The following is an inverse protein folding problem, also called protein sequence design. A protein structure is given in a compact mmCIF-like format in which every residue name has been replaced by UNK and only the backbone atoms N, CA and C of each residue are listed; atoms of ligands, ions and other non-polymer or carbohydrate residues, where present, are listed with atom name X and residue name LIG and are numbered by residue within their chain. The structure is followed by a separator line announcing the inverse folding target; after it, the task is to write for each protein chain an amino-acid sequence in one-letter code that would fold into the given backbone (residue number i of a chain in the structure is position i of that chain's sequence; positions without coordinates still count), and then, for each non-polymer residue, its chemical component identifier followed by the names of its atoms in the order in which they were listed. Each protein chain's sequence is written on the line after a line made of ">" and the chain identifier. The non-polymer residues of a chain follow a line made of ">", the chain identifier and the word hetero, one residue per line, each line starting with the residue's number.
data_IF_670015384462
#
_entry.id   IF_670015384462
#
_cell.length_a   1.000
_cell.length_b   1.000
_cell.length_c   1.000
_cell.angle_alpha   90.00
_cell.angle_beta   90.00
_cell.angle_gamma   90.00
#
_symmetry.space_group_name_H-M   'P 1'
#
loop_
_entity.id
_entity.type
_entity.pdbx_description
1 polymer ?
#
# COMPACT_ATOMS: atom_id res chain seq x y z
N UNK A 1 0.44 -12.94 15.28
CA UNK A 1 0.43 -13.16 14.03
C UNK A 1 1.25 -12.91 12.88
N UNK A 2 2.41 -13.62 12.74
CA UNK A 2 3.00 -12.73 11.32
C UNK A 2 2.25 -12.64 9.96
N UNK A 3 2.83 -12.18 9.28
CA UNK A 3 2.72 -12.11 7.56
C UNK A 3 3.59 -12.89 6.42
N UNK A 4 2.82 -13.65 5.78
CA UNK A 4 4.41 -13.77 4.83
C UNK A 4 3.93 -13.80 3.40
N UNK A 5 4.40 -13.19 2.58
CA UNK A 5 4.46 -12.61 1.19
C UNK A 5 5.58 -14.01 0.65
N UNK A 6 4.04 -14.88 -0.28
CA UNK A 6 4.89 -15.33 -1.16
C UNK A 6 5.01 -14.88 -2.61
N UNK A 7 6.12 -14.80 -3.34
CA UNK A 7 5.99 -14.50 -4.65
C UNK A 7 5.84 -15.94 -5.53
N UNK A 8 5.15 -15.46 -6.40
CA UNK A 8 5.16 -16.48 -7.56
C UNK A 8 5.99 -15.52 -8.99
N UNK A 9 6.68 -16.39 -9.80
CA UNK A 9 7.41 -15.62 -11.13
C UNK A 9 6.73 -16.74 -12.60
N UNK A 10 5.95 -16.13 -12.95
CA UNK A 10 5.09 -16.94 -13.81
C UNK A 10 4.57 -15.74 -15.19
N UNK A 11 3.72 -16.84 -16.35
CA UNK A 11 3.42 -15.95 -17.39
C UNK A 11 2.04 -15.59 -17.53
N UNK A 12 1.40 -14.68 -18.20
CA UNK A 12 0.27 -14.10 -18.37
C UNK A 12 -0.68 -15.37 -18.61
N UNK A 13 -0.21 -16.61 -20.04
CA UNK A 13 -1.30 -17.38 -19.78
C UNK A 13 -2.00 -18.38 -18.32
N UNK A 14 -0.64 -18.26 -17.32
CA UNK A 14 -0.94 -19.44 -16.21
C UNK A 14 -1.45 -18.43 -15.01
N UNK A 15 -1.23 -16.77 -14.92
CA UNK A 15 -1.20 -16.20 -13.43
C UNK A 15 -2.89 -16.63 -13.06
N UNK A 16 -4.14 -16.23 -13.81
CA UNK A 16 -4.68 -16.70 -13.23
C UNK A 16 -5.36 -17.72 -13.03
N UNK A 17 -4.95 -19.15 -13.05
CA UNK A 17 -5.10 -20.00 -12.80
C UNK A 17 -3.87 -19.99 -11.03
N UNK A 18 -2.99 -19.29 -11.31
CA UNK A 18 -2.09 -19.71 -9.97
C UNK A 18 -2.46 -18.64 -8.67
N UNK A 19 -3.30 -17.43 -9.23
CA UNK A 19 -4.49 -16.69 -8.27
C UNK A 19 -5.50 -17.55 -7.82
N UNK A 20 -6.01 -18.44 -8.80
CA UNK A 20 -7.12 -18.98 -8.29
C UNK A 20 -6.97 -19.93 -6.99
N UNK A 21 -5.76 -20.78 -7.77
CA UNK A 21 -5.54 -22.06 -6.78
C UNK A 21 -4.50 -21.60 -5.16
N UNK A 22 -4.06 -19.95 -5.26
CA UNK A 22 -3.79 -19.74 -4.47
C UNK A 22 -4.86 -18.82 -3.38
N UNK A 23 -6.10 -18.43 -4.04
CA UNK A 23 -7.39 -18.34 -3.25
C UNK A 23 -7.78 -19.35 -2.79
N UNK A 24 -7.98 -20.63 -3.22
CA UNK A 24 -8.16 -21.22 -2.90
C UNK A 24 -7.29 -22.36 -1.69
N UNK A 25 -5.88 -22.12 -1.81
CA UNK A 25 -5.38 -22.32 -0.15
C UNK A 25 -5.41 -21.61 0.70
N UNK A 26 -6.29 -20.10 0.45
CA UNK A 26 -6.49 -19.52 1.83
C UNK A 26 -5.52 -18.53 2.08
N UNK A 27 -5.02 -17.41 0.57
CA UNK A 27 -4.17 -16.26 0.69
C UNK A 27 -5.60 -15.12 0.93
N UNK A 28 -4.85 -14.48 1.90
CA UNK A 28 -5.78 -13.60 2.44
C UNK A 28 -5.83 -12.02 1.71
N UNK A 29 -4.46 -12.06 0.38
CA UNK A 29 -4.50 -10.97 -0.04
C UNK A 29 -3.53 -11.69 -1.58
N UNK A 30 -4.28 -11.21 -2.72
CA UNK A 30 -3.44 -11.46 -3.95
C UNK A 30 -2.91 -10.06 -4.58
N UNK A 31 -1.89 -9.84 -5.08
CA UNK A 31 -1.29 -9.00 -6.30
C UNK A 31 -0.57 -9.12 -7.09
N UNK A 32 -1.34 -8.68 -8.36
CA UNK A 32 -0.68 -9.29 -9.56
C UNK A 32 -0.02 -7.70 -10.17
N UNK A 33 1.08 -8.47 -10.68
CA UNK A 33 1.97 -7.18 -11.30
C UNK A 33 2.28 -8.05 -13.13
N UNK A 34 1.47 -7.61 -13.85
CA UNK A 34 1.24 -7.34 -15.07
C UNK A 34 2.29 -6.91 -15.84
N UNK A 35 3.77 -6.97 -16.78
CA UNK A 35 4.15 -5.85 -17.44
C UNK A 35 3.61 -5.77 -18.29
N UNK A 36 2.78 -6.79 -19.28
CA UNK A 36 2.63 -6.90 -20.67
C UNK A 36 0.43 -5.70 -20.59
N UNK A 37 -0.01 -6.42 -19.05
CA UNK A 37 -0.96 -5.45 -19.26
C UNK A 37 -0.90 -3.97 -19.14
N UNK A 38 0.40 -3.53 -18.10
CA UNK A 38 0.46 -2.09 -18.43
C UNK A 38 1.05 -1.39 -19.51
N UNK A 39 2.04 -2.56 -20.41
CA UNK A 39 2.66 -1.40 -21.38
C UNK A 39 1.06 -1.84 -22.26
N UNK A 40 -0.03 -2.24 -22.51
CA UNK A 40 -1.05 -1.82 -23.55
C UNK A 40 -1.93 -1.08 -22.56
N UNK A 41 -2.35 -0.71 -21.45
CA UNK A 41 -2.72 0.48 -20.93
C UNK A 41 -2.22 1.47 -21.26
N UNK A 42 -1.06 1.74 -20.96
CA UNK A 42 0.31 2.99 -21.86
C UNK A 42 -0.07 3.07 -23.28
N UNK A 43 0.01 1.88 -23.85
CA UNK A 43 -0.27 1.86 -25.38
C UNK A 43 -1.68 2.63 -25.95
N UNK A 44 -2.89 2.39 -25.21
CA UNK A 44 -3.89 2.93 -25.68
C UNK A 44 -4.55 4.16 -25.51
N UNK A 45 -4.60 4.56 -26.85
CA UNK A 45 -4.84 5.99 -27.40
C UNK A 45 -5.74 6.24 -26.59
N UNK A 46 -6.76 6.00 -26.07
CA UNK A 46 -8.03 6.23 -25.57
C UNK A 46 -7.72 6.56 -23.66
N UNK A 47 -6.49 5.51 -23.25
CA UNK A 47 -5.70 5.42 -22.09
C UNK A 47 -5.45 7.26 -21.71
N UNK A 48 -5.91 7.65 -20.06
CA UNK A 48 -4.79 8.81 -19.55
C UNK A 48 -4.19 7.83 -18.45
N UNK A 49 -3.42 7.35 -18.65
CA UNK A 49 -2.65 6.69 -18.24
C UNK A 49 -1.44 7.11 -18.64
N UNK A 50 -0.29 7.60 -17.26
CA UNK A 50 1.38 8.00 -18.23
C UNK A 50 1.80 7.40 -17.35
N UNK A 51 3.17 6.79 -17.92
CA UNK A 51 4.79 6.19 -17.45
C UNK A 51 5.53 6.72 -18.09
N UNK A 52 7.03 7.06 -17.54
CA UNK A 52 8.01 7.67 -18.44
C UNK A 52 8.34 6.18 -19.07
N UNK A 53 8.96 6.38 -20.00
CA UNK A 53 9.98 5.75 -21.09
C UNK A 53 11.29 4.56 -20.21
N UNK A 54 11.38 5.14 -19.40
CA UNK A 54 12.52 4.74 -17.99
C UNK A 54 11.89 3.52 -17.05
N UNK A 55 10.79 4.26 -16.57
CA UNK A 55 9.59 2.67 -15.97
C UNK A 55 9.30 2.00 -17.19
N UNK A 56 8.64 2.26 -18.61
CA UNK A 56 8.54 0.96 -19.10
C UNK A 56 9.44 0.38 -19.95
N UNK A 57 10.57 0.89 -20.17
CA UNK A 57 11.47 0.13 -20.50
C UNK A 57 12.01 -1.20 -18.95
N UNK A 58 11.78 -0.76 -18.15
CA UNK A 58 12.40 -1.62 -16.77
C UNK A 58 10.97 -2.44 -16.55
N UNK A 59 10.35 -2.49 -17.46
CA UNK A 59 9.01 -3.74 -17.22
C UNK A 59 9.93 -4.50 -18.12
N UNK A 60 9.74 -5.87 -17.62
CA UNK A 60 10.43 -7.03 -18.00
C UNK A 60 8.98 -7.60 -18.51
N UNK A 61 8.83 -9.25 -18.72
CA UNK A 61 8.03 -9.77 -19.05
C UNK A 61 7.13 -10.41 -18.51
N UNK A 62 7.79 -10.89 -17.40
CA UNK A 62 7.04 -12.04 -16.51
C UNK A 62 6.26 -11.48 -15.42
N UNK A 63 5.31 -12.01 -15.66
CA UNK A 63 3.86 -11.86 -14.21
C UNK A 63 4.66 -12.12 -13.12
N UNK A 64 4.42 -11.20 -12.07
CA UNK A 64 4.59 -11.48 -10.72
C UNK A 64 3.16 -11.56 -9.91
N UNK A 65 3.64 -12.49 -8.77
CA UNK A 65 2.33 -12.50 -8.07
C UNK A 65 2.70 -12.98 -6.86
N UNK A 66 2.32 -11.79 -5.73
CA UNK A 66 2.49 -11.62 -4.36
C UNK A 66 0.80 -11.91 -3.73
N UNK A 67 1.19 -13.14 -2.96
CA UNK A 67 0.42 -13.89 -2.27
C UNK A 67 0.52 -13.60 -0.75
N UNK A 68 -0.38 -13.19 0.63
CA UNK A 68 0.04 -13.21 1.49
C UNK A 68 -1.11 -14.11 1.94
N UNK A 69 -0.62 -14.72 2.96
CA UNK A 69 -0.92 -15.76 4.25
C UNK A 69 -0.66 -15.49 5.38
N UNK A 70 -1.58 -15.25 6.70
CA UNK A 70 -1.40 -15.12 7.73
C UNK A 70 -0.42 -16.29 8.13
N UNK A 71 0.38 -16.33 9.01
CA UNK A 71 1.08 -16.95 10.00
C UNK A 71 0.43 -17.33 11.62
N UNK A 72 0.43 -18.15 12.01
CA UNK A 72 0.13 -18.51 13.25
C UNK A 72 0.82 -19.39 14.29
N UNK A 73 0.65 -19.55 15.87
CA UNK A 73 1.66 -20.31 16.66
C UNK A 73 2.24 -21.73 15.75
N UNK A 74 1.09 -22.50 15.54
CA UNK A 74 0.85 -23.80 14.78
C UNK A 74 1.36 -23.42 13.16
N UNK A 75 1.65 -22.29 12.39
CA UNK A 75 1.93 -22.35 11.14
C UNK A 75 0.89 -21.49 10.17
N UNK A 76 1.15 -21.33 9.31
CA UNK A 76 0.44 -21.13 7.79
C UNK A 76 -0.94 -21.02 7.97
N UNK A 77 -1.73 -20.71 7.76
CA UNK A 77 -3.48 -20.89 8.01
C UNK A 77 -3.57 -21.37 6.42
N UNK A 78 -4.08 -22.25 6.01
CA UNK A 78 -4.31 -23.10 4.83
C UNK A 78 -6.15 -23.37 4.71
N UNK A 79 -6.77 -22.64 3.43
CA UNK A 79 -8.25 -22.98 3.48
C UNK A 79 -8.93 -21.86 4.00
N UNK A 80 -10.35 -21.78 3.59
CA UNK A 80 -11.47 -20.27 3.77
C UNK A 80 -11.11 -19.80 5.18
N UNK A 81 -11.76 -18.86 5.46
CA UNK A 81 -11.85 -18.15 6.94
C UNK A 81 -12.82 -19.22 7.95
N UNK A 82 -12.50 -19.26 9.14
CA UNK A 82 -13.36 -19.77 10.00
C UNK A 82 -15.32 -19.48 10.21
N UNK A 83 -14.91 -18.33 9.36
CA UNK A 83 -16.29 -17.57 9.43
C UNK A 83 -17.15 -17.41 7.89
N UNK A 84 -16.24 -18.44 7.29
CA UNK A 84 -16.82 -18.47 6.09
C UNK A 84 -16.96 -20.46 6.13
N UNK A 85 -16.66 -21.19 7.31
CA UNK A 85 -17.14 -22.53 6.77
C UNK A 85 -19.13 -22.91 7.29
N UNK A 86 -19.14 -21.37 8.12
CA UNK A 86 -20.45 -21.52 8.82
C UNK A 86 -21.26 -21.15 7.91
N UNK A 87 -21.28 -20.87 6.65
CA UNK A 87 -22.24 -20.55 5.84
C UNK A 87 -22.50 -21.80 4.65
N UNK A 88 -23.91 -22.15 5.02
CA UNK A 88 -23.94 -23.80 3.68
C UNK A 88 -24.26 -23.01 2.32
N UNK A 89 -24.78 -21.90 2.19
CA UNK A 89 -24.31 -21.50 0.86
C UNK A 89 -22.70 -21.01 0.21
N UNK A 90 -21.88 -21.28 1.16
CA UNK A 90 -20.36 -20.33 1.19
C UNK A 90 -20.01 -21.54 0.40
N UNK A 91 -18.76 -20.84 -0.42
CA UNK A 91 -17.69 -21.04 -1.11
C UNK A 91 -17.02 -22.95 -0.68
N UNK A 92 -16.73 -22.99 0.54
CA UNK A 92 -16.31 -24.30 1.37
C UNK A 92 -17.35 -25.27 0.86
N UNK A 93 -18.10 -25.33 0.43
CA UNK A 93 -19.08 -26.57 -0.20
C UNK A 93 -18.51 -26.79 -1.61
N UNK A 94 -18.41 -26.16 -2.61
CA UNK A 94 -18.05 -26.59 -3.83
C UNK A 94 -16.84 -27.27 -4.40
N UNK A 95 -15.61 -26.82 -3.29
CA UNK A 95 -14.16 -27.40 -3.66
C UNK A 95 -14.09 -28.12 -3.03
N UNK A 96 -14.19 -29.43 -3.25
CA UNK A 96 -13.61 -30.65 -2.29
C UNK A 96 -12.45 -31.03 -1.73
N UNK A 97 -11.84 -30.38 -2.40
CA UNK A 97 -10.44 -30.53 -2.28
C UNK A 97 -9.38 -29.31 -1.62
N UNK A 98 -10.12 -28.11 -0.94
CA UNK A 98 -9.07 -27.46 0.18
C UNK A 98 -8.59 -27.76 1.20
N UNK A 99 -7.10 -27.42 1.29
CA UNK A 99 -6.40 -27.58 2.01
C UNK A 99 -6.65 -27.05 3.30
N UNK A 100 -7.73 -27.55 4.63
CA UNK A 100 -7.84 -27.09 5.40
C UNK A 100 -6.60 -27.38 6.39
N UNK A 101 -6.30 -26.10 7.36
CA UNK A 101 -5.88 -26.35 8.42
C UNK A 101 -4.38 -25.81 8.66
N UNK A 102 -3.65 -25.96 9.64
CA UNK A 102 -1.99 -24.76 9.63
C UNK A 102 -0.82 -25.61 9.16
N UNK A 103 -0.17 -25.32 8.60
CA UNK A 103 1.08 -26.00 7.53
C UNK A 103 2.12 -24.94 8.07
N UNK A 104 3.40 -26.05 8.61
CA UNK A 104 4.95 -24.74 8.22
C UNK A 104 5.03 -24.64 7.11
N UNK A 105 5.53 -23.76 6.80
CA UNK A 105 6.39 -22.43 5.77
C UNK A 105 6.59 -23.72 4.67
N UNK A 106 7.59 -24.44 4.83
CA UNK A 106 8.53 -25.43 4.09
C UNK A 106 7.29 -26.50 3.56
N UNK A 107 6.32 -26.62 4.41
CA UNK A 107 4.97 -27.78 3.71
C UNK A 107 4.22 -27.17 3.21
N UNK A 108 4.08 -25.70 3.44
CA UNK A 108 2.77 -25.09 2.55
C UNK A 108 4.00 -24.12 1.10
N UNK A 109 5.26 -24.14 1.09
CA UNK A 109 5.87 -24.42 -0.15
C UNK A 109 5.60 -25.56 -1.07
N UNK A 110 6.42 -26.48 -0.58
CA UNK A 110 6.11 -27.64 -1.01
C UNK A 110 4.73 -27.99 -1.54
N UNK A 111 4.06 -27.66 -0.44
CA UNK A 111 2.13 -28.04 -1.65
C UNK A 111 2.09 -26.85 -2.86
N UNK A 112 2.50 -25.28 -3.05
CA UNK A 112 2.65 -24.67 -4.01
C UNK A 112 3.31 -24.84 -4.95
N UNK A 113 4.70 -25.94 -5.12
CA UNK A 113 5.19 -26.55 -5.71
C UNK A 113 4.33 -27.66 -6.75
N UNK A 114 3.92 -28.37 -5.72
CA UNK A 114 3.32 -29.80 -6.53
C UNK A 114 2.23 -29.00 -7.03
N UNK A 115 1.16 -28.06 -6.65
CA UNK A 115 -0.06 -27.78 -7.45
C UNK A 115 0.64 -26.80 -8.69
N UNK A 116 1.47 -26.16 -8.84
CA UNK A 116 2.27 -25.40 -9.95
C UNK A 116 2.49 -25.96 -10.73
N UNK A 117 3.07 -27.21 -10.46
CA UNK A 117 3.37 -28.43 -11.46
C UNK A 117 2.42 -29.35 -12.25
N UNK A 118 1.07 -29.15 -11.41
CA UNK A 118 -0.33 -29.95 -11.76
C UNK A 118 -0.22 -28.73 -12.69
N UNK A 119 -1.02 -27.39 -12.44
CA UNK A 119 -1.03 -26.26 -13.65
C UNK A 119 -0.27 -26.33 -14.85
N UNK A 120 1.40 -26.44 -14.93
CA UNK A 120 2.65 -26.80 -15.57
C UNK A 120 2.01 -27.83 -16.73
N UNK A 121 0.82 -28.56 -16.54
CA UNK A 121 0.73 -29.78 -17.44
C UNK A 121 -0.21 -29.46 -18.27
N UNK A 122 -1.02 -27.98 -18.31
CA UNK A 122 -2.09 -27.58 -18.87
C UNK A 122 -1.58 -26.19 -19.43
N UNK A 123 -1.04 -25.51 -18.87
CA UNK A 123 -0.69 -24.26 -18.94
C UNK A 123 0.98 -23.31 -18.88
N UNK A 124 1.54 -22.72 -19.80
CA UNK A 124 2.35 -22.62 -19.94
C UNK A 124 2.78 -21.61 -18.37
N UNK A 125 3.56 -22.45 -17.31
CA UNK A 125 3.68 -21.88 -15.79
C UNK A 125 4.94 -20.80 -15.87
N UNK A 126 6.00 -21.18 -17.10
CA UNK A 126 7.23 -20.06 -17.19
C UNK A 126 8.15 -20.86 -16.06
N UNK A 127 9.07 -19.99 -15.60
CA UNK A 127 9.99 -20.17 -14.27
C UNK A 127 9.28 -20.56 -13.07
N UNK A 128 8.38 -20.45 -13.01
CA UNK A 128 7.46 -21.37 -12.11
C UNK A 128 7.84 -20.83 -10.51
N UNK A 129 8.57 -20.10 -10.15
CA UNK A 129 9.82 -20.00 -9.36
C UNK A 129 8.93 -19.35 -8.10
N UNK A 130 9.10 -20.01 -7.28
CA UNK A 130 8.34 -18.99 -5.45
C UNK A 130 9.21 -19.22 -4.77
N UNK A 131 9.23 -17.94 -4.33
CA UNK A 131 10.14 -17.20 -2.87
C UNK A 131 9.24 -16.80 -1.76
N UNK A 132 9.82 -16.18 -1.09
CA UNK A 132 9.21 -16.21 0.36
C UNK A 132 9.81 -15.10 0.91
N UNK A 133 8.95 -14.35 1.36
CA UNK A 133 9.70 -13.17 2.53
C UNK A 133 8.35 -12.98 3.97
N UNK A 134 8.76 -12.74 5.00
CA UNK A 134 8.52 -12.26 6.24
C UNK A 134 7.82 -10.93 5.98
N UNK A 135 6.41 -10.16 5.65
CA UNK A 135 6.59 -8.93 5.91
C UNK A 135 6.52 -8.94 7.07
N UNK A 136 7.24 -7.31 6.92
CA UNK A 136 7.16 -7.12 9.00
C UNK A 136 5.86 -6.07 9.14
N UNK A 137 5.43 -6.37 10.87
CA UNK A 137 4.32 -5.15 11.10
C UNK A 137 5.24 -4.30 11.44
N UNK A 138 5.40 -3.38 10.20
CA UNK A 138 6.32 -2.08 10.54
C UNK A 138 4.95 -1.21 10.72
N UNK A 139 4.92 -0.97 11.36
CA UNK A 139 3.84 0.11 12.28
C UNK A 139 3.58 1.33 10.93
N UNK A 140 3.37 1.38 10.19
CA UNK A 140 3.58 2.12 8.19
C UNK A 140 2.40 3.50 9.09
N UNK A 141 1.50 3.49 9.92
CA UNK A 141 1.42 4.40 10.52
C UNK A 141 1.73 5.69 11.36
N UNK A 142 2.99 4.62 11.95
CA UNK A 142 4.29 5.85 12.72
C UNK A 142 5.35 6.07 11.89
N UNK A 143 5.79 5.19 10.36
CA UNK A 143 6.84 5.62 10.32
C UNK A 143 7.35 7.03 9.42
N UNK A 144 5.83 7.28 9.02
CA UNK A 144 5.67 8.78 8.14
C UNK A 144 6.11 9.91 9.20
N UNK A 145 5.71 9.80 10.57
CA UNK A 145 6.01 10.70 11.82
C UNK A 145 7.98 10.89 12.25
N UNK A 146 8.46 9.71 11.48
CA UNK A 146 10.01 10.36 11.50
C UNK A 146 10.64 10.69 10.50
N UNK A 147 9.61 11.24 9.19
CA UNK A 147 10.20 12.14 8.32
C UNK A 147 9.30 13.12 8.38
N UNK A 148 7.94 13.34 9.11
CA UNK A 148 7.83 14.85 9.29
C UNK A 148 8.56 15.36 10.25
N UNK A 149 8.90 16.73 9.86
CA UNK A 149 9.72 17.31 10.65
C UNK A 149 9.20 19.10 10.76
N UNK A 150 9.49 19.90 11.68
CA UNK A 150 9.12 21.40 11.55
C UNK A 150 9.80 21.77 10.26
N UNK A 151 8.72 22.77 9.80
CA UNK A 151 9.28 23.77 8.36
C UNK A 151 8.46 25.20 8.47
N UNK A 152 9.52 26.06 8.08
CA UNK A 152 8.86 27.15 8.02
C UNK A 152 7.95 26.94 6.70
N UNK A 153 6.39 27.54 6.88
CA UNK A 153 5.35 27.94 5.80
C UNK A 153 5.09 29.26 5.34
N UNK A 154 6.04 30.26 6.03
CA UNK A 154 6.00 31.79 5.69
C UNK A 154 6.70 32.32 6.64
N UNK A 155 7.71 33.45 6.23
CA UNK A 155 8.49 33.99 6.66
C UNK A 155 8.14 34.01 8.36
N UNK A 156 7.10 34.45 8.92
CA UNK A 156 6.69 34.97 10.26
C UNK A 156 5.98 33.80 11.02
N UNK A 157 6.08 32.64 10.12
CA UNK A 157 4.92 31.43 10.53
C UNK A 157 6.17 29.83 10.60
N UNK A 158 5.97 29.35 11.78
CA UNK A 158 6.40 27.92 11.22
C UNK A 158 5.70 26.89 12.40
N UNK A 159 5.20 26.05 10.84
CA UNK A 159 4.56 24.44 11.79
C UNK A 159 5.75 23.59 12.20
N UNK A 160 4.80 22.83 13.47
CA UNK A 160 5.46 21.83 13.72
C UNK A 160 5.11 20.84 14.89
N UNK A 161 5.25 19.53 14.60
CA UNK A 161 4.39 18.52 14.80
C UNK A 161 4.38 18.38 16.42
N UNK A 162 3.51 18.32 17.44
CA UNK A 162 3.56 17.70 18.89
C UNK A 162 5.10 17.40 19.56
N UNK A 163 4.64 16.28 18.43
CA UNK A 163 6.58 15.83 19.22
C UNK A 163 7.69 16.26 19.01
N UNK A 164 7.74 17.65 18.51
CA UNK A 164 8.91 18.63 18.43
C UNK A 164 8.62 19.80 19.21
N UNK A 165 7.88 19.70 20.21
CA UNK A 165 7.51 20.69 20.70
C UNK A 165 9.19 21.28 22.03
N UNK A 166 9.45 20.70 22.40
CA UNK A 166 10.46 20.14 23.15
C UNK A 166 12.12 20.99 22.09
N UNK A 167 11.94 20.97 20.48
CA UNK A 167 13.20 20.94 19.59
C UNK A 167 12.73 22.10 18.89
N UNK A 168 11.76 23.34 19.13
CA UNK A 168 11.50 24.29 18.53
C UNK A 168 10.92 25.07 19.43
N UNK A 169 11.84 26.83 19.33
CA UNK A 169 11.49 28.07 19.77
C UNK A 169 10.90 28.87 19.42
N UNK A 170 10.12 29.49 19.56
CA UNK A 170 9.60 30.94 19.24
C UNK A 170 10.46 31.78 19.24
N UNK A 171 10.73 32.43 18.41
CA UNK A 171 11.82 33.62 18.39
C UNK A 171 10.22 35.19 18.12
N UNK A 172 11.34 36.37 18.49
CA UNK A 172 10.23 37.49 18.82
C UNK A 172 9.83 37.93 17.00
N UNK A 173 10.17 37.61 15.64
CA UNK A 173 9.43 37.66 14.86
C UNK A 173 8.82 36.61 14.30
N UNK A 174 8.95 35.22 14.93
CA UNK A 174 8.60 33.95 13.86
C UNK A 174 7.73 33.03 15.22
N UNK A 175 6.08 32.59 14.51
CA UNK A 175 5.22 32.08 15.60
C UNK A 175 5.54 30.60 15.16
N UNK A 176 5.08 29.82 16.61
CA UNK A 176 5.23 28.62 16.32
C UNK A 176 3.49 27.96 15.88
N UNK A 177 3.25 27.22 15.33
CA UNK A 177 1.65 26.58 15.31
C UNK A 177 2.20 24.81 15.46
N UNK A 178 1.57 24.20 16.03
CA UNK A 178 0.95 22.95 16.38
C UNK A 178 0.17 22.39 15.41
N UNK A 179 1.08 21.61 14.88
CA UNK A 179 0.02 20.79 13.86
C UNK A 179 0.58 19.41 13.73
N UNK A 180 -0.63 18.76 14.29
CA UNK A 180 0.21 16.94 13.93
C UNK A 180 -0.55 16.53 12.56
N UNK A 181 0.21 16.59 11.68
CA UNK A 181 -0.36 15.61 10.21
C UNK A 181 -1.41 14.46 10.39
N UNK A 182 -2.08 14.89 9.81
CA UNK A 182 -3.04 13.45 9.94
C UNK A 182 -3.92 13.04 8.41
N UNK A 183 -5.12 12.44 8.22
CA UNK A 183 -5.78 12.22 7.13
C UNK A 183 -6.27 13.49 6.56
N UNK A 184 -6.23 14.65 6.91
CA UNK A 184 -6.97 15.66 6.12
C UNK A 184 -5.88 16.45 5.04
N UNK A 185 -5.95 16.56 3.90
CA UNK A 185 -5.35 17.22 3.05
C UNK A 185 -4.88 18.71 3.41
N UNK A 186 -3.56 19.52 3.22
CA UNK A 186 -3.16 20.25 3.11
C UNK A 186 -2.27 20.64 4.33
N UNK A 187 -0.81 19.65 5.27
CA UNK A 187 -0.55 19.50 6.36
C UNK A 187 0.75 20.98 6.11
N UNK A 188 1.07 21.92 5.00
CA UNK A 188 1.39 22.77 5.04
C UNK A 188 2.58 22.35 3.76
N UNK A 189 3.21 21.41 3.73
CA UNK A 189 4.24 20.49 3.06
C UNK A 189 4.24 21.00 1.76
N UNK A 190 2.92 20.70 1.20
CA UNK A 190 2.94 21.00 -0.50
C UNK A 190 2.90 22.56 -0.65
N UNK A 191 3.43 22.90 -2.02
CA UNK A 191 3.92 24.13 -2.92
C UNK A 191 2.62 25.46 -2.34
N UNK A 192 1.43 24.87 -3.07
CA UNK A 192 0.14 25.49 -2.66
C UNK A 192 -0.18 26.09 -1.70
N UNK A 193 -0.11 25.32 -0.20
CA UNK A 193 -0.22 25.65 1.06
C UNK A 193 0.69 26.48 1.67
N UNK A 194 1.67 26.48 1.59
CA UNK A 194 3.42 27.38 1.34
C UNK A 194 3.17 28.67 0.49
N UNK A 195 2.43 28.86 -0.45
CA UNK A 195 2.33 29.90 -1.61
C UNK A 195 0.88 30.48 -0.74
N UNK A 196 0.14 29.73 -0.11
CA UNK A 196 -1.06 30.70 0.35
C UNK A 196 -0.54 31.53 1.54
N UNK A 197 0.01 30.37 2.53
CA UNK A 197 0.72 30.98 3.54
C UNK A 197 1.43 32.40 3.42
N UNK A 198 1.99 32.32 2.78
CA UNK A 198 3.46 33.67 2.25
C UNK A 198 2.45 34.74 1.78
N UNK A 199 1.19 34.57 1.13
CA UNK A 199 0.39 35.88 0.54
C UNK A 199 -0.59 35.97 2.15
N UNK A 200 -0.91 35.33 3.21
CA UNK A 200 -1.59 35.93 3.88
C UNK A 200 -0.18 36.48 4.84
N UNK A 201 0.43 35.93 4.86
CA UNK A 201 1.34 36.55 5.62
C UNK A 201 1.76 38.12 5.05
N UNK A 202 1.60 37.78 3.82
CA UNK A 202 2.23 39.82 3.33
C UNK A 202 0.75 40.57 3.20
N UNK A 203 -0.48 40.37 3.00
CA UNK A 203 -1.46 41.34 2.72
C UNK A 203 -2.23 40.74 3.62
N UNK A 204 -2.63 39.93 4.45
CA UNK A 204 -4.01 39.76 5.52
C UNK A 204 -3.44 40.68 6.92
N UNK A 205 -4.49 41.50 7.32
CA UNK A 205 -4.40 42.58 8.73
C UNK A 205 -5.23 42.18 9.50
N UNK A 206 -4.80 42.31 11.01
CA UNK A 206 -5.67 41.88 12.00
C UNK A 206 -7.36 42.61 12.06
N UNK A 207 -7.36 43.63 11.09
CA UNK A 207 -9.06 43.92 10.77
C UNK A 207 -9.86 43.17 9.99
N UNK A 208 -8.84 42.22 9.02
CA UNK A 208 -9.54 41.41 7.55
C UNK A 208 -10.23 40.19 8.46
N UNK A 209 -11.46 40.27 7.78
CA UNK A 209 -12.62 39.15 7.56
C UNK A 209 -11.90 37.87 6.64
N UNK A 210 -11.78 36.90 6.93
CA UNK A 210 -11.16 35.63 6.19
C UNK A 210 -11.93 34.79 6.33
N UNK A 211 -12.68 33.82 4.48
CA UNK A 211 -13.01 32.65 4.68
C UNK A 211 -12.06 31.78 4.34
N UNK A 212 -12.32 30.36 4.42
CA UNK A 212 -11.47 29.32 4.26
C UNK A 212 -11.82 28.81 3.78
N UNK A 213 -12.38 28.67 1.92
CA UNK A 213 -12.92 27.75 1.25
C UNK A 213 -12.49 26.33 1.00
N UNK A 214 -12.69 24.87 1.26
CA UNK A 214 -12.04 23.80 1.34
C UNK A 214 -10.92 23.52 2.18
N UNK A 215 -11.20 24.41 4.06
CA UNK A 215 -9.73 24.48 4.53
C UNK A 215 -9.31 23.42 5.11
N UNK A 216 -9.54 21.72 4.86
CA UNK A 216 -8.56 20.07 4.61
C UNK A 216 -8.52 20.72 6.42
N UNK A 217 -6.93 20.39 6.47
CA UNK A 217 -6.21 20.65 7.85
C UNK A 217 -6.75 21.71 8.67
N UNK A 218 -7.31 22.90 8.20
CA UNK A 218 -7.49 24.03 8.68
C UNK A 218 -6.07 24.98 8.90
N UNK A 219 -5.20 24.74 8.53
CA UNK A 219 -3.71 25.19 8.73
C UNK A 219 -3.62 26.97 8.05
N UNK A 220 -4.50 27.13 6.80
CA UNK A 220 -4.68 28.66 6.22
C UNK A 220 -5.51 29.25 7.31
N UNK A 221 -6.76 28.76 8.19
CA UNK A 221 -7.35 29.61 8.76
C UNK A 221 -6.99 29.83 10.02
N UNK A 222 -5.90 28.99 10.62
CA UNK A 222 -4.87 29.05 11.42
C UNK A 222 -4.15 30.45 11.85
N UNK A 223 -3.02 30.57 10.92
CA UNK A 223 -1.97 31.40 10.32
C UNK A 223 -2.52 32.61 9.70
#
# INVERSE_FOLDING_TARGET
>A
MKWVEIEIITTEDASDAICEMLSQLGADGIAVCDPLEIKRIIDDPDSLAYADDGFVDSLGSDVKIHAYFAEFDDGIRLGAKEEEYDNPEGVGTIYGNIATGSKSLEETIKLLEERLSDIGQCLPVGDGKVTYKYVKDEDWENEWKKDYHAFSVSPRVTIAPSWEKESVTETENQKVVYLDPGSAFGTGTHETTSMCAEFIDEYLSTEDSVLDVGCGSGILSII
#
